data_IF_444597477995
#
_entry.id   IF_444597477995
#
_cell.length_a   1.000
_cell.length_b   1.000
_cell.length_c   1.000
_cell.angle_alpha   90.00
_cell.angle_beta   90.00
_cell.angle_gamma   90.00
#
_symmetry.space_group_name_H-M   'P 1'
#
loop_
_entity.id
_entity.type
_entity.pdbx_description
1 polymer ?
#
# COMPACT_ATOMS: atom_id res chain seq x y z
N UNK A 1 18.42 5.48 14.94
CA UNK A 1 17.07 5.01 14.78
C UNK A 1 17.27 3.38 15.20
N UNK A 2 16.09 3.05 16.15
CA UNK A 2 16.09 1.70 16.75
C UNK A 2 16.45 0.66 15.79
N UNK A 3 17.72 -0.21 15.55
CA UNK A 3 18.10 -1.27 14.79
C UNK A 3 16.62 -2.19 15.10
N UNK A 4 16.70 -2.65 13.58
CA UNK A 4 15.75 -3.40 13.14
C UNK A 4 15.69 -5.01 13.50
N UNK A 5 14.85 -5.55 14.49
CA UNK A 5 14.87 -6.69 15.51
C UNK A 5 15.26 -8.07 14.95
N UNK A 6 15.96 -8.72 15.57
CA UNK A 6 16.09 -9.96 15.13
C UNK A 6 14.84 -10.83 14.60
N UNK A 7 13.23 -10.71 15.99
CA UNK A 7 12.51 -11.51 15.81
C UNK A 7 11.54 -10.57 16.14
N UNK A 8 10.27 -10.77 15.50
CA UNK A 8 8.43 -10.00 16.26
C UNK A 8 7.91 -10.95 16.51
N UNK A 9 7.89 -10.88 18.09
CA UNK A 9 6.93 -11.48 19.24
C UNK A 9 5.41 -11.80 19.02
N UNK A 10 4.91 -11.05 18.70
CA UNK A 10 3.58 -11.00 18.15
C UNK A 10 2.74 -9.52 17.60
N UNK A 11 1.80 -9.66 17.20
CA UNK A 11 1.12 -8.57 16.65
C UNK A 11 1.24 -6.66 17.21
N UNK A 12 1.35 -6.70 18.79
CA UNK A 12 1.08 -5.34 19.32
C UNK A 12 2.49 -5.06 18.83
N UNK A 13 4.18 -6.19 18.60
CA UNK A 13 5.56 -5.55 18.44
C UNK A 13 5.27 -4.76 16.62
N UNK A 14 4.54 -5.88 16.17
CA UNK A 14 4.63 -5.79 14.53
C UNK A 14 3.93 -4.62 14.61
N UNK A 15 2.41 -4.17 14.91
CA UNK A 15 1.84 -3.10 14.68
C UNK A 15 2.65 -1.39 15.06
N UNK A 16 3.52 -1.46 16.10
CA UNK A 16 4.41 -0.89 16.99
C UNK A 16 5.94 -0.77 15.48
N UNK A 17 6.19 -1.81 14.94
CA UNK A 17 6.92 -1.43 13.67
C UNK A 17 6.72 -1.14 12.49
N UNK A 18 5.45 -1.13 11.98
CA UNK A 18 4.77 -0.51 11.05
C UNK A 18 4.64 1.19 11.05
N UNK A 19 4.30 1.05 12.40
CA UNK A 19 3.49 2.72 12.95
C UNK A 19 4.85 3.52 13.30
N UNK A 20 6.31 3.19 13.52
CA UNK A 20 7.13 3.74 14.07
C UNK A 20 7.31 4.71 13.27
N UNK A 21 7.16 6.45 13.69
CA UNK A 21 7.80 7.21 12.51
C UNK A 21 9.28 7.06 12.57
N UNK A 22 10.04 7.22 11.42
CA UNK A 22 11.24 8.10 11.20
C UNK A 22 11.70 9.27 12.15
N UNK A 23 12.85 9.89 12.13
CA UNK A 23 12.97 10.98 12.39
C UNK A 23 12.66 12.55 11.07
N UNK A 24 13.33 11.92 9.93
CA UNK A 24 12.61 12.45 8.72
C UNK A 24 11.08 12.81 8.42
N UNK A 25 9.90 11.98 8.96
CA UNK A 25 8.83 12.08 9.13
C UNK A 25 8.57 13.30 9.67
N UNK A 26 9.27 12.93 11.62
CA UNK A 26 8.86 13.47 12.72
C UNK A 26 9.10 14.96 12.56
N UNK A 27 10.10 15.67 11.74
CA UNK A 27 10.42 16.67 11.07
C UNK A 27 9.69 17.36 10.21
N UNK A 28 9.32 16.23 9.13
CA UNK A 28 8.24 16.83 7.77
C UNK A 28 7.30 17.18 8.50
N UNK A 29 6.32 16.53 9.88
CA UNK A 29 5.37 16.79 10.69
C UNK A 29 5.31 18.18 11.28
N UNK A 30 6.95 18.36 12.11
CA UNK A 30 6.88 19.54 12.62
C UNK A 30 6.75 20.88 11.89
N UNK A 31 6.50 20.98 10.75
CA UNK A 31 6.53 21.79 9.56
C UNK A 31 5.49 21.81 8.98
N UNK A 32 4.96 20.63 8.60
CA UNK A 32 3.10 20.45 8.77
C UNK A 32 2.23 21.65 9.27
N UNK A 33 1.47 22.24 8.10
CA UNK A 33 0.11 22.55 9.05
C UNK A 33 -1.18 21.93 8.64
N UNK A 34 -1.95 22.38 9.44
CA UNK A 34 -3.30 21.41 9.42
C UNK A 34 -3.80 20.21 9.36
N UNK A 35 -5.11 20.14 9.38
CA UNK A 35 -5.41 18.45 10.04
C UNK A 35 -5.40 17.47 8.86
N UNK A 36 -5.48 16.41 9.11
CA UNK A 36 -4.83 14.99 8.63
C UNK A 36 -6.41 14.27 8.38
N UNK A 37 -7.03 14.24 6.96
CA UNK A 37 -7.78 12.79 6.68
C UNK A 37 -7.25 12.13 5.95
N UNK A 38 -7.54 10.82 6.68
CA UNK A 38 -7.37 9.93 6.05
C UNK A 38 -8.65 8.59 5.11
N UNK A 39 -8.82 8.79 3.63
CA UNK A 39 -10.26 7.99 3.49
C UNK A 39 -10.01 6.99 2.73
N UNK A 40 -10.83 6.26 3.45
CA UNK A 40 -10.39 5.00 3.23
C UNK A 40 -10.00 3.56 4.29
N UNK A 41 -9.68 4.45 5.58
CA UNK A 41 -8.29 3.99 6.64
C UNK A 41 -8.77 2.48 6.99
N UNK A 42 -9.81 1.53 6.84
CA UNK A 42 -10.32 0.40 7.12
C UNK A 42 -9.86 -0.58 6.52
N UNK A 43 -8.80 -0.15 5.32
CA UNK A 43 -8.18 -0.99 4.67
C UNK A 43 -6.90 -1.47 5.32
N UNK A 44 -5.60 -2.46 4.83
CA UNK A 44 -4.87 -3.10 5.57
C UNK A 44 -3.55 -2.18 5.88
N UNK A 45 -3.43 -0.99 5.05
CA UNK A 45 -2.52 -0.18 5.09
C UNK A 45 -2.83 0.99 6.26
N UNK A 46 -3.99 1.49 6.10
CA UNK A 46 -4.45 2.71 6.65
C UNK A 46 -4.42 2.49 8.33
N UNK A 47 -4.54 2.01 9.04
CA UNK A 47 -4.46 1.49 10.11
C UNK A 47 -3.22 1.92 10.93
N UNK A 48 -2.60 1.25 10.17
CA UNK A 48 -0.78 1.94 10.81
C UNK A 48 0.12 2.42 10.00
N UNK A 49 -0.68 3.38 8.57
CA UNK A 49 -0.19 5.06 8.18
C UNK A 49 -0.52 5.57 8.96
N UNK A 50 -2.14 5.96 9.71
CA UNK A 50 -2.57 6.89 10.74
C UNK A 50 -1.82 6.95 11.96
N UNK A 51 -1.61 5.88 12.44
CA UNK A 51 -1.43 5.83 14.08
C UNK A 51 0.39 6.16 13.75
N UNK A 52 1.37 5.76 12.45
CA UNK A 52 2.49 5.99 12.44
C UNK A 52 2.33 7.69 11.89
N UNK A 53 1.62 8.55 11.96
CA UNK A 53 0.71 10.08 11.64
C UNK A 53 0.93 10.63 12.73
N UNK A 54 -0.30 10.17 13.75
CA UNK A 54 -0.55 10.34 14.82
C UNK A 54 0.89 10.42 15.85
N UNK A 55 1.58 9.51 15.98
CA UNK A 55 2.74 9.15 16.56
C UNK A 55 3.88 10.21 16.49
N UNK A 56 3.62 10.46 15.13
CA UNK A 56 5.04 11.42 14.50
C UNK A 56 4.18 13.20 14.95
N UNK A 57 3.39 13.10 14.88
CA UNK A 57 1.89 14.65 15.03
C UNK A 57 2.68 15.04 16.57
N UNK A 58 2.46 13.70 17.77
CA UNK A 58 2.63 13.87 19.23
C UNK A 58 4.46 14.28 19.14
N UNK A 59 5.61 13.04 18.81
CA UNK A 59 7.02 13.47 19.10
C UNK A 59 7.21 14.73 18.16
N UNK A 60 6.85 15.89 17.29
CA UNK A 60 7.04 16.74 16.50
C UNK A 60 6.56 17.30 18.09
N UNK A 61 5.55 17.55 18.80
CA UNK A 61 4.98 18.44 19.67
C UNK A 61 3.97 19.25 19.07
N UNK A 62 3.61 18.92 18.01
CA UNK A 62 2.56 19.85 17.28
C UNK A 62 0.57 19.03 17.41
N UNK A 63 -0.06 19.72 17.92
CA UNK A 63 -1.34 19.65 17.86
C UNK A 63 -2.18 19.79 16.60
N UNK A 64 -3.03 18.81 15.82
CA UNK A 64 -3.34 18.88 15.10
C UNK A 64 -4.77 17.38 15.02
N UNK A 65 -5.33 17.36 14.19
CA UNK A 65 -6.25 16.04 13.95
C UNK A 65 -6.05 15.39 13.46
N UNK A 66 -5.88 14.45 13.52
CA UNK A 66 -5.69 12.85 12.44
C UNK A 66 -7.33 12.30 12.62
N UNK A 67 -7.61 12.24 11.13
CA UNK A 67 -8.90 11.91 11.39
C UNK A 67 -8.98 10.43 9.93
N UNK A 68 -9.77 9.19 10.10
CA UNK A 68 -9.60 7.90 9.53
C UNK A 68 -11.36 8.05 9.64
N UNK A 69 -11.93 7.73 8.16
CA UNK A 69 -12.94 7.49 7.53
C UNK A 69 -13.31 6.55 6.62
N UNK A 70 -13.87 5.43 6.78
CA UNK A 70 -14.23 4.42 6.73
C UNK A 70 -15.95 4.14 7.19
N UNK A 71 -16.11 2.93 6.59
CA UNK A 71 -17.69 1.86 6.57
C UNK A 71 -17.44 1.44 8.05
N UNK A 72 -15.75 0.60 8.37
CA UNK A 72 -15.90 0.01 9.69
C UNK A 72 -16.36 -0.76 10.21
N UNK A 73 -16.73 -2.13 8.79
CA UNK A 73 -17.47 -3.23 8.64
C UNK A 73 -17.06 -3.97 9.75
N UNK A 74 -15.58 -3.88 10.13
CA UNK A 74 -14.82 -4.56 11.84
C UNK A 74 -14.58 -3.30 12.39
N UNK A 75 -15.14 -3.43 13.67
CA UNK A 75 -15.51 -2.74 14.62
C UNK A 75 -13.63 -2.90 15.55
N UNK A 76 -13.25 -3.75 15.41
CA UNK A 76 -11.90 -3.63 16.28
C UNK A 76 -11.00 -2.80 15.68
N UNK A 77 -11.01 -2.50 14.13
CA UNK A 77 -10.19 -2.11 13.77
C UNK A 77 -10.43 -0.23 13.99
N UNK A 78 -11.66 0.42 13.99
CA UNK A 78 -12.42 1.31 14.75
C UNK A 78 -11.81 1.55 16.14
N UNK A 79 -11.86 0.22 16.81
CA UNK A 79 -11.57 0.79 18.29
C UNK A 79 -10.13 0.79 18.60
N UNK A 80 -9.27 0.39 17.72
CA UNK A 80 -7.64 -0.10 17.70
C UNK A 80 -6.93 1.64 16.95
N UNK A 81 -7.83 2.07 16.52
CA UNK A 81 -7.85 3.70 16.27
C UNK A 81 -8.18 4.75 16.97
N UNK A 82 -9.42 4.22 17.91
CA UNK A 82 -9.72 5.26 18.45
C UNK A 82 -8.71 5.02 19.75
N UNK A 83 -8.43 4.41 20.44
CA UNK A 83 -7.21 4.21 21.19
C UNK A 83 -5.79 4.49 20.76
N UNK A 84 -5.88 4.34 19.71
CA UNK A 84 -3.86 4.87 19.32
C UNK A 84 -4.08 6.61 19.02
N UNK A 85 -5.33 7.09 18.97
CA UNK A 85 -5.77 9.07 19.19
C UNK A 85 -6.04 9.37 17.53
N UNK A 86 -6.23 8.32 16.90
CA UNK A 86 -7.00 8.56 15.30
C UNK A 86 -8.69 9.26 16.11
N UNK A 87 -9.24 9.84 15.10
CA UNK A 87 -10.46 9.95 15.20
C UNK A 87 -11.55 9.62 14.49
N UNK A 88 -12.37 8.74 14.49
CA UNK A 88 -12.98 7.48 13.37
C UNK A 88 -14.41 8.18 13.16
N UNK A 89 -14.11 8.46 11.98
CA UNK A 89 -15.48 8.85 11.38
C UNK A 89 -16.25 7.49 10.59
N UNK A 90 -17.21 7.20 10.89
CA UNK A 90 -17.86 5.99 10.36
C UNK A 90 -19.20 6.25 9.03
N UNK A 91 -18.74 5.93 8.13
CA UNK A 91 -20.30 6.25 7.17
C UNK A 91 -19.46 5.49 5.84
N UNK A 92 -20.73 5.62 4.35
CA UNK A 92 -20.39 5.40 2.94
C UNK A 92 -19.57 6.41 2.36
N UNK A 93 -18.60 6.89 2.09
CA UNK A 93 -18.00 7.98 1.35
C UNK A 93 -19.25 8.04 -0.21
N UNK A 94 -19.97 6.92 -0.84
CA UNK A 94 -20.42 7.18 -2.14
C UNK A 94 -21.77 7.87 -1.94
N UNK A 95 -22.10 7.56 -0.62
CA UNK A 95 -23.58 8.90 -0.22
C UNK A 95 -22.65 9.84 -0.31
N UNK A 96 -23.09 10.79 -0.98
CA UNK A 96 -22.76 12.46 -1.23
C UNK A 96 -22.73 13.39 0.27
N UNK A 97 -24.08 13.12 0.65
CA UNK A 97 -24.46 14.35 1.76
C UNK A 97 -23.82 13.71 3.04
N UNK A 98 -23.30 12.50 3.01
CA UNK A 98 -22.05 11.90 3.95
C UNK A 98 -20.83 12.40 3.71
N UNK A 99 -20.32 12.75 2.72
CA UNK A 99 -18.97 12.73 2.00
C UNK A 99 -18.93 14.36 2.12
N UNK A 100 -19.53 15.16 2.00
CA UNK A 100 -19.92 16.77 2.16
C UNK A 100 -19.60 17.28 3.40
N UNK A 101 -20.70 16.63 4.63
CA UNK A 101 -20.59 16.34 5.78
C UNK A 101 -19.20 16.14 6.44
N UNK A 102 -18.24 15.20 5.70
CA UNK A 102 -16.70 15.07 6.29
C UNK A 102 -16.24 16.63 7.00
N UNK A 103 -15.27 17.10 7.64
CA UNK A 103 -14.88 17.56 7.68
C UNK A 103 -13.35 18.64 6.89
N UNK A 104 -13.15 19.78 6.90
CA UNK A 104 -12.13 19.96 5.57
C UNK A 104 -11.06 19.27 6.53
N UNK A 105 -9.89 19.70 5.53
CA UNK A 105 -8.79 19.09 6.00
C UNK A 105 -7.49 19.62 4.99
N UNK A 106 -6.52 19.75 5.49
CA UNK A 106 -5.58 20.66 4.33
C UNK A 106 -4.65 19.45 3.63
N UNK A 107 -4.58 18.00 4.51
CA UNK A 107 -3.97 16.99 3.77
C UNK A 107 -4.29 15.65 3.65
N UNK A 108 -5.09 15.51 2.76
CA UNK A 108 -6.02 14.19 2.40
C UNK A 108 -4.95 12.97 1.76
N UNK A 109 -5.12 11.86 2.57
CA UNK A 109 -4.61 10.73 1.77
C UNK A 109 -6.03 9.50 1.52
N UNK A 110 -6.08 9.34 -0.03
CA UNK A 110 -6.86 8.84 -0.22
C UNK A 110 -6.81 7.19 -0.36
N UNK A 111 -6.99 6.23 0.50
CA UNK A 111 -6.72 5.09 0.37
C UNK A 111 -7.75 3.99 0.06
N UNK A 112 -9.05 4.27 -0.12
CA UNK A 112 -10.48 3.39 -0.62
C UNK A 112 -10.21 2.94 -1.75
N UNK A 113 -10.49 1.48 -1.99
CA UNK A 113 -10.25 0.71 -3.31
C UNK A 113 -10.91 -0.06 -3.02
N UNK A 114 -11.65 -0.91 -3.84
CA UNK A 114 -12.00 -2.66 -4.57
C UNK A 114 -11.07 -3.00 -5.18
N UNK A 115 -10.32 -4.23 -4.69
CA UNK A 115 -9.77 -5.21 -5.41
C UNK A 115 -10.18 -6.20 -5.56
N UNK A 116 -10.52 -7.06 -4.68
CA UNK A 116 -10.53 -8.19 -4.62
C UNK A 116 -12.19 -8.48 -4.88
N UNK A 117 -13.06 -9.36 -5.58
CA UNK A 117 -14.03 -9.51 -6.07
C UNK A 117 -14.11 -8.38 -7.48
N UNK A 118 -13.21 -7.80 -8.01
CA UNK A 118 -12.91 -6.43 -9.14
C UNK A 118 -13.91 -7.37 -10.02
N UNK A 119 -13.39 -8.44 -10.61
CA UNK A 119 -13.91 -8.95 -11.60
C UNK A 119 -15.72 -9.90 -11.53
N UNK A 120 -16.09 -9.91 -10.45
CA UNK A 120 -17.76 -10.51 -9.82
C UNK A 120 -18.66 -9.15 -9.59
N UNK A 121 -17.97 -8.15 -9.32
CA UNK A 121 -19.13 -6.61 -9.31
C UNK A 121 -18.40 -5.76 -10.10
N UNK A 122 -18.15 -5.44 -11.49
CA UNK A 122 -17.37 -4.50 -11.77
C UNK A 122 -17.94 -3.03 -11.66
N UNK A 123 -19.28 -3.04 -11.47
CA UNK A 123 -19.99 -2.07 -11.49
C UNK A 123 -19.75 -1.23 -9.97
N UNK A 124 -19.54 -1.91 -8.93
CA UNK A 124 -19.68 -1.07 -8.09
C UNK A 124 -18.09 -1.34 -7.79
N UNK A 125 -17.56 -1.86 -8.14
CA UNK A 125 -15.77 -1.68 -8.59
C UNK A 125 -15.43 -0.36 -9.13
N UNK A 126 -16.06 -0.17 -10.16
CA UNK A 126 -15.49 1.21 -10.82
C UNK A 126 -16.47 2.77 -9.60
N UNK A 127 -17.84 2.14 -9.17
CA UNK A 127 -18.13 3.20 -8.35
C UNK A 127 -17.06 3.31 -7.22
N UNK A 128 -16.53 2.70 -6.83
CA UNK A 128 -15.57 3.12 -5.41
C UNK A 128 -14.33 3.39 -6.10
N UNK A 129 -13.41 2.79 -7.62
CA UNK A 129 -12.10 2.98 -7.93
C UNK A 129 -12.09 4.57 -8.73
N UNK A 130 -13.45 4.86 -9.55
CA UNK A 130 -13.63 5.83 -10.15
C UNK A 130 -14.53 7.05 -9.60
N UNK A 131 -15.98 6.79 -9.35
CA UNK A 131 -16.92 7.71 -9.15
C UNK A 131 -16.23 8.96 -7.52
N UNK A 132 -16.16 7.59 -7.08
CA UNK A 132 -15.63 7.64 -5.70
C UNK A 132 -14.62 8.84 -5.43
N UNK A 133 -13.49 8.71 -6.63
CA UNK A 133 -12.14 9.25 -6.64
C UNK A 133 -13.17 10.78 -7.33
N UNK A 134 -13.61 10.89 -8.04
CA UNK A 134 -14.05 11.88 -8.45
C UNK A 134 -14.59 13.32 -7.98
N UNK A 135 -15.80 12.33 -6.66
CA UNK A 135 -16.39 13.07 -6.00
C UNK A 135 -15.08 13.57 -4.69
N UNK A 136 -14.42 12.97 -4.36
CA UNK A 136 -13.46 13.20 -3.45
C UNK A 136 -12.38 14.33 -3.88
N UNK A 137 -12.06 14.43 -5.43
CA UNK A 137 -11.62 15.47 -5.83
C UNK A 137 -12.05 16.97 -6.05
N UNK A 138 -13.59 17.33 -5.85
CA UNK A 138 -14.32 18.03 -6.33
C UNK A 138 -14.75 18.40 -4.59
N UNK A 139 -14.48 17.45 -3.66
CA UNK A 139 -14.74 17.45 -1.95
C UNK A 139 -13.69 18.59 -1.73
N UNK A 140 -12.21 18.00 -1.91
CA UNK A 140 -11.32 18.31 -1.28
C UNK A 140 -9.89 18.98 -2.33
N UNK A 141 -10.62 19.75 -3.18
CA UNK A 141 -10.10 20.44 -3.88
C UNK A 141 -8.89 21.26 -3.77
N UNK A 142 -9.42 22.03 -2.43
CA UNK A 142 -8.28 22.81 -2.20
C UNK A 142 -7.00 22.07 -1.03
N UNK A 143 -7.18 21.24 -1.26
CA UNK A 143 -6.16 20.09 -0.36
C UNK A 143 -5.12 19.52 -0.65
N UNK A 144 -4.20 19.18 -0.42
CA UNK A 144 -2.87 18.58 -0.77
C UNK A 144 -3.29 16.97 -0.32
N UNK A 145 -3.63 16.30 -1.45
CA UNK A 145 -3.84 14.86 -1.86
C UNK A 145 -3.03 14.00 -2.29
N UNK A 146 -2.45 12.94 -1.49
CA UNK A 146 -1.69 11.93 -1.33
C UNK A 146 -2.74 10.52 -2.00
N UNK A 147 -2.86 10.31 -3.13
CA UNK A 147 -3.57 8.80 -3.77
C UNK A 147 -2.75 7.71 -3.84
N UNK A 148 -3.10 6.58 -2.92
CA UNK A 148 -2.83 5.26 -3.15
C UNK A 148 -3.38 5.18 -5.05
N UNK A 149 -2.50 4.66 -5.87
CA UNK A 149 -2.49 3.82 -6.83
C UNK A 149 -2.10 2.73 -7.04
N UNK A 150 -1.70 1.83 -8.19
CA UNK A 150 -1.42 0.28 -8.19
C UNK A 150 -0.19 0.49 -8.95
N UNK A 151 0.22 -0.16 -9.29
CA UNK A 151 1.66 -1.09 -10.42
C UNK A 151 1.03 -1.47 -11.35
N UNK A 152 -0.40 -2.37 -11.11
CA UNK A 152 -1.36 -2.58 -11.40
C UNK A 152 -1.86 -1.91 -13.03
N UNK A 153 -1.45 -0.21 -13.02
CA UNK A 153 -1.93 0.44 -14.10
C UNK A 153 -1.10 0.18 -15.34
N UNK A 154 0.28 -0.39 -15.06
CA UNK A 154 1.39 -0.97 -16.11
C UNK A 154 1.11 -1.84 -17.02
N UNK A 155 1.23 -2.09 -17.86
CA UNK A 155 2.31 -3.41 -18.40
C UNK A 155 2.73 -4.62 -17.75
N UNK A 156 2.78 -5.81 -18.21
CA UNK A 156 3.55 -6.71 -18.14
C UNK A 156 4.94 -6.61 -19.07
N UNK A 157 6.15 -6.53 -17.82
CA UNK A 157 7.59 -6.57 -19.17
C UNK A 157 8.44 -7.64 -18.74
N UNK A 158 9.51 -7.64 -19.28
CA UNK A 158 10.18 -8.52 -19.41
C UNK A 158 10.74 -8.34 -18.08
N UNK A 159 11.27 -9.41 -17.91
CA UNK A 159 11.96 -9.62 -16.28
C UNK A 159 13.67 -8.88 -16.43
N UNK A 160 14.30 -8.40 -17.58
CA UNK A 160 15.31 -7.71 -17.65
C UNK A 160 15.54 -6.48 -17.65
N UNK A 161 14.40 -5.58 -17.90
CA UNK A 161 13.97 -4.22 -18.49
C UNK A 161 14.01 -3.82 -17.46
N UNK A 162 14.18 -4.28 -15.89
CA UNK A 162 14.47 -2.86 -14.37
C UNK A 162 13.31 -2.80 -13.73
N UNK A 163 12.27 -3.06 -14.76
CA UNK A 163 10.68 -2.60 -14.82
C UNK A 163 10.28 -1.01 -14.68
N UNK A 164 9.31 -0.93 -14.69
CA UNK A 164 8.31 0.01 -15.56
C UNK A 164 8.35 1.35 -14.43
N UNK A 165 9.50 2.80 -15.12
CA UNK A 165 9.16 3.99 -14.61
C UNK A 165 7.96 4.55 -14.26
N UNK A 166 7.74 5.57 -13.98
CA UNK A 166 6.63 6.73 -13.96
C UNK A 166 6.06 6.95 -15.01
N UNK A 167 7.23 7.00 -16.45
CA UNK A 167 7.17 7.58 -17.72
C UNK A 167 6.79 6.61 -18.85
N UNK A 168 6.78 5.03 -18.24
CA UNK A 168 5.87 4.55 -18.66
C UNK A 168 4.82 4.59 -18.62
N UNK A 169 4.34 4.48 -20.35
CA UNK A 169 2.87 4.63 -20.37
C UNK A 169 1.88 3.48 -19.78
N UNK A 170 0.68 3.62 -19.11
CA UNK A 170 -0.81 2.60 -18.53
C UNK A 170 -0.87 2.13 -19.42
N UNK A 171 -0.80 0.47 -19.22
CA UNK A 171 -1.46 -0.33 -19.87
C UNK A 171 -2.36 -1.64 -19.60
N UNK A 172 -3.22 -1.19 -18.41
CA UNK A 172 -4.11 -2.06 -17.33
C UNK A 172 -4.35 -3.35 -17.74
N UNK A 173 -4.18 -4.32 -17.28
CA UNK A 173 -4.99 -5.82 -17.72
C UNK A 173 -6.07 -6.02 -16.36
N UNK A 174 -6.88 -6.06 -17.43
CA UNK A 174 -8.42 -6.24 -16.23
C UNK A 174 -8.89 -5.29 -15.59
N UNK A 175 -10.23 -5.49 -15.39
CA UNK A 175 -11.12 -4.35 -14.40
C UNK A 175 -10.66 -3.48 -13.41
N UNK A 176 -10.04 -4.45 -12.28
CA UNK A 176 -9.40 -3.27 -11.08
C UNK A 176 -8.29 -2.33 -11.76
N UNK A 177 -7.57 -2.76 -12.63
CA UNK A 177 -6.45 -2.25 -12.67
C UNK A 177 -6.98 -0.90 -13.67
N UNK A 178 -7.46 -1.26 -14.76
CA UNK A 178 -9.11 0.06 -15.42
C UNK A 178 -9.03 0.75 -14.69
N UNK A 179 -9.67 0.53 -13.30
CA UNK A 179 -10.57 1.49 -12.41
C UNK A 179 -9.60 2.30 -12.05
N UNK A 180 -8.15 1.58 -11.61
CA UNK A 180 -7.46 2.28 -10.78
C UNK A 180 -6.81 3.70 -11.80
N UNK A 181 -6.33 3.64 -12.98
CA UNK A 181 -6.04 4.11 -13.96
C UNK A 181 -7.17 5.23 -14.21
N UNK A 182 -8.52 4.97 -14.11
CA UNK A 182 -9.84 5.44 -14.12
C UNK A 182 -9.41 6.84 -13.08
N UNK A 183 -9.09 5.91 -11.60
CA UNK A 183 -8.82 6.33 -10.35
C UNK A 183 -7.63 7.96 -10.75
N UNK A 184 -6.77 7.53 -11.31
CA UNK A 184 -5.51 8.67 -11.47
C UNK A 184 -6.10 9.82 -12.45
N UNK A 185 -6.76 9.35 -13.31
CA UNK A 185 -7.94 10.42 -14.41
C UNK A 185 -8.66 11.14 -13.81
N UNK A 186 -9.36 10.67 -12.81
CA UNK A 186 -10.42 12.01 -11.72
C UNK A 186 -9.51 12.56 -11.03
N UNK A 187 -8.41 12.50 -10.40
CA UNK A 187 -7.76 12.92 -9.59
C UNK A 187 -7.01 13.94 -10.33
N UNK A 188 -6.36 13.52 -11.93
CA UNK A 188 -5.69 14.60 -13.11
C UNK A 188 -6.64 15.74 -13.42
N UNK A 189 -7.85 15.16 -13.97
CA UNK A 189 -8.71 15.95 -14.35
C UNK A 189 -9.12 16.91 -12.76
N UNK A 190 -9.61 16.44 -11.57
CA UNK A 190 -9.73 17.81 -10.54
C UNK A 190 -8.72 18.21 -10.50
N UNK A 191 -6.90 17.95 -10.23
CA UNK A 191 -5.97 18.82 -10.48
C UNK A 191 -6.29 19.66 -11.69
N UNK A 192 -6.07 19.80 -12.97
CA UNK A 192 -6.63 20.39 -14.01
C UNK A 192 -7.47 21.58 -13.63
N UNK A 193 -8.72 21.27 -13.48
CA UNK A 193 -9.60 22.23 -13.00
C UNK A 193 -9.68 23.40 -12.26
N UNK A 194 -8.72 22.69 -10.74
CA UNK A 194 -9.19 22.94 -9.60
C UNK A 194 -7.80 23.91 -8.98
N UNK A 195 -6.71 23.70 -9.50
CA UNK A 195 -5.37 23.47 -9.48
C UNK A 195 -4.98 22.88 -8.05
N UNK A 196 -5.42 21.57 -7.95
CA UNK A 196 -5.49 20.74 -6.50
C UNK A 196 -4.33 20.06 -6.96
N UNK A 197 -3.64 20.26 -5.64
CA UNK A 197 -2.15 19.60 -5.52
C UNK A 197 -2.32 18.23 -5.16
N UNK A 198 -1.80 17.08 -5.93
CA UNK A 198 -1.99 15.83 -6.02
C UNK A 198 -0.44 15.01 -6.08
N UNK A 199 -0.35 13.87 -5.55
CA UNK A 199 0.82 12.91 -5.73
C UNK A 199 -0.14 11.59 -5.80
N UNK A 200 0.61 10.48 -6.70
CA UNK A 200 -0.12 9.41 -6.73
C UNK A 200 1.02 8.39 -6.58
N UNK A 201 0.57 7.59 -6.17
CA UNK A 201 1.58 6.49 -5.69
C UNK A 201 1.10 4.99 -6.23
N UNK A 202 1.74 5.01 -7.04
CA UNK A 202 1.85 3.37 -7.49
C UNK A 202 2.37 2.19 -7.12
N UNK A 203 1.82 2.19 -6.14
CA UNK A 203 2.46 0.88 -5.03
C UNK A 203 2.36 -0.51 -5.90
N UNK A 204 3.44 -1.23 -5.63
CA UNK A 204 3.71 -2.37 -6.15
C UNK A 204 4.02 -3.46 -5.02
N UNK A 205 2.93 -4.54 -4.53
CA UNK A 205 3.27 -5.45 -3.06
C UNK A 205 4.19 -5.06 -1.56
N UNK A 206 3.29 -4.36 -0.95
CA UNK A 206 3.59 -3.88 0.54
C UNK A 206 3.30 -5.54 1.01
N UNK A 207 4.45 -5.40 1.80
CA UNK A 207 4.23 -7.21 2.67
C UNK A 207 4.68 -6.49 4.52
N UNK A 208 3.72 -7.32 4.92
CA UNK A 208 4.15 -7.49 6.47
C UNK A 208 3.73 -8.82 7.10
N UNK A 209 4.14 -9.31 8.25
CA UNK A 209 4.07 -10.71 8.38
C UNK A 209 2.44 -11.58 8.39
N UNK A 210 1.31 -10.52 8.28
CA UNK A 210 0.12 -10.95 8.41
C UNK A 210 -0.02 -11.24 6.89
N UNK A 211 0.42 -10.71 6.02
CA UNK A 211 -0.14 -10.76 4.89
C UNK A 211 0.82 -10.22 3.77
N UNK A 212 0.79 -10.70 2.03
CA UNK A 212 1.72 -10.19 1.11
C UNK A 212 2.15 -11.34 0.77
N UNK A 213 2.79 -11.32 -0.36
CA UNK A 213 3.58 -12.02 -1.64
C UNK A 213 4.21 -12.58 -0.76
N UNK A 214 5.26 -12.70 -0.29
CA UNK A 214 6.22 -13.05 0.30
C UNK A 214 5.57 -14.16 1.88
N UNK A 215 4.28 -13.77 2.30
CA UNK A 215 3.28 -14.45 3.47
C UNK A 215 3.22 -15.63 2.14
N UNK A 216 2.10 -15.42 1.17
CA UNK A 216 1.86 -16.92 0.38
C UNK A 216 2.77 -17.53 0.04
N UNK A 217 3.61 -17.23 -0.66
CA UNK A 217 4.76 -17.79 -1.09
C UNK A 217 5.40 -18.63 0.32
N UNK A 218 5.77 -17.92 1.22
CA UNK A 218 5.86 -19.04 2.62
C UNK A 218 4.93 -20.18 2.79
N UNK A 219 3.66 -19.86 2.87
CA UNK A 219 2.40 -20.28 3.30
C UNK A 219 2.74 -21.72 2.60
N UNK A 220 2.87 -21.86 1.02
CA UNK A 220 2.37 -22.46 0.42
C UNK A 220 3.56 -23.84 0.55
N UNK A 221 4.88 -22.90 0.78
CA UNK A 221 6.05 -23.97 1.16
C UNK A 221 5.89 -24.68 2.15
N UNK A 222 5.44 -23.83 3.59
CA UNK A 222 5.15 -24.75 4.52
C UNK A 222 4.25 -25.83 4.77
N UNK A 223 3.19 -25.77 3.80
CA UNK A 223 1.58 -26.36 3.33
C UNK A 223 2.45 -27.31 2.35
N UNK A 224 3.55 -27.51 1.78
CA UNK A 224 3.60 -28.20 0.29
C UNK A 224 3.24 -28.10 -0.94
N UNK A 225 2.34 -27.12 -0.75
CA UNK A 225 1.58 -26.29 -2.07
C UNK A 225 2.36 -25.85 -3.34
N UNK A 226 2.07 -26.91 -4.40
CA UNK A 226 2.47 -26.13 -5.55
C UNK A 226 2.92 -24.57 -5.67
N UNK A 227 3.66 -23.71 -6.02
CA UNK A 227 3.90 -22.60 -6.25
C UNK A 227 3.79 -22.44 -7.91
N UNK A 228 2.96 -21.88 -8.74
CA UNK A 228 2.78 -21.16 -9.97
C UNK A 228 3.91 -20.48 -10.78
N UNK A 229 4.50 -20.73 -11.35
CA UNK A 229 5.63 -19.60 -11.65
C UNK A 229 5.68 -18.77 -12.96
N UNK A 230 4.50 -19.08 -13.60
CA UNK A 230 3.80 -18.28 -14.68
C UNK A 230 4.01 -16.93 -14.31
N UNK A 231 3.83 -16.21 -13.33
CA UNK A 231 4.34 -15.01 -12.84
C UNK A 231 5.67 -14.83 -11.61
N UNK A 232 6.55 -15.44 -12.62
CA UNK A 232 7.65 -15.73 -11.96
C UNK A 232 8.48 -14.46 -11.20
N UNK A 233 8.43 -13.10 -11.22
CA UNK A 233 9.05 -12.16 -10.53
C UNK A 233 8.08 -10.97 -10.01
N UNK A 234 8.72 -10.29 -9.03
CA UNK A 234 7.92 -9.96 -8.42
C UNK A 234 8.90 -8.40 -7.77
N UNK A 235 8.31 -7.09 -7.60
CA UNK A 235 8.96 -6.52 -6.23
C UNK A 235 8.19 -6.28 -5.07
N UNK A 236 8.96 -6.13 -4.03
CA UNK A 236 7.85 -5.74 -2.79
C UNK A 236 8.68 -4.95 -1.64
N UNK A 237 7.87 -4.28 -1.11
CA UNK A 237 8.74 -3.63 0.18
C UNK A 237 7.59 -3.78 1.74
N UNK A 238 8.94 -3.45 2.49
CA UNK A 238 8.37 -3.32 3.80
C UNK A 238 7.35 -2.68 4.02
N UNK A 239 5.89 -3.01 4.82
CA UNK A 239 5.02 -2.10 4.84
C UNK A 239 5.14 -0.54 5.47
N UNK A 240 6.33 -0.73 7.01
CA UNK A 240 6.82 -0.15 7.34
C UNK A 240 7.64 1.11 6.43
N UNK A 241 8.22 0.25 5.63
CA UNK A 241 8.72 1.35 4.76
C UNK A 241 8.33 2.33 3.40
N UNK A 242 6.78 1.78 3.05
CA UNK A 242 5.94 1.87 2.62
C UNK A 242 5.13 3.02 2.80
N UNK A 243 5.03 2.79 4.52
CA UNK A 243 4.27 4.11 5.23
C UNK A 243 5.09 5.54 5.34
N UNK A 244 6.32 5.23 5.45
CA UNK A 244 6.91 6.31 6.11
C UNK A 244 7.01 7.08 4.38
N UNK A 245 7.64 6.04 3.34
CA UNK A 245 7.37 6.88 1.90
C UNK A 245 6.14 7.58 1.22
N UNK A 246 5.01 6.84 1.99
CA UNK A 246 3.76 7.67 1.81
C UNK A 246 3.20 9.17 2.47
N UNK A 247 4.13 9.47 4.17
CA UNK A 247 4.28 10.21 4.38
C UNK A 247 4.39 11.13 3.97
N UNK A 248 5.74 11.22 4.15
CA UNK A 248 6.75 12.23 3.16
C UNK A 248 6.21 12.44 1.78
N UNK A 249 5.48 11.54 0.83
CA UNK A 249 5.28 11.94 -0.60
C UNK A 249 4.06 13.56 -0.57
N UNK A 250 3.61 13.60 0.76
CA UNK A 250 3.02 14.69 0.53
C UNK A 250 3.75 15.89 0.38
N UNK A 251 4.83 16.36 0.88
CA UNK A 251 5.64 17.56 0.28
C UNK A 251 5.64 17.62 -1.25
N UNK A 252 4.98 16.35 -1.91
CA UNK A 252 5.36 16.32 -3.34
C UNK A 252 4.48 16.41 -4.08
N UNK A 253 3.40 16.93 -3.37
CA UNK A 253 1.75 17.40 -3.99
C UNK A 253 2.14 18.40 -4.92
N UNK A 254 1.65 18.06 -6.01
CA UNK A 254 1.77 19.52 -6.77
C UNK A 254 0.64 19.27 -8.32
N UNK A 255 0.50 20.44 -8.99
CA UNK A 255 -0.56 20.53 -9.82
C UNK A 255 0.36 20.96 -11.30
N UNK A 256 0.31 20.31 -12.08
CA UNK A 256 -0.22 19.15 -12.19
C UNK A 256 0.34 17.74 -11.59
N UNK A 257 -0.69 17.20 -11.14
CA UNK A 257 -0.15 15.74 -10.48
C UNK A 257 1.12 15.41 -10.43
N UNK A 258 2.13 15.20 -9.98
CA UNK A 258 2.89 13.92 -9.45
C UNK A 258 2.77 12.78 -9.57
N UNK A 259 3.64 11.43 -9.83
CA UNK A 259 3.35 10.46 -9.97
C UNK A 259 4.77 9.66 -9.19
N UNK A 260 4.53 8.63 -8.33
CA UNK A 260 5.90 7.83 -7.77
C UNK A 260 5.69 6.67 -7.86
N UNK A 261 6.26 5.79 -8.28
CA UNK A 261 6.51 4.71 -8.17
C UNK A 261 7.36 4.02 -6.07
N UNK A 262 6.22 3.21 -6.02
CA UNK A 262 6.55 2.68 -4.59
C UNK A 262 6.67 1.30 -4.48
N UNK A 263 7.96 0.64 -4.23
CA UNK A 263 7.94 -0.47 -4.22
C UNK A 263 9.52 -1.10 -3.47
N UNK A 264 9.83 -1.95 -3.24
CA UNK A 264 11.80 -2.34 -3.20
C UNK A 264 12.48 -2.27 -4.59
N UNK A 265 13.45 -2.40 -4.44
CA UNK A 265 14.83 -2.19 -5.21
C UNK A 265 15.13 -3.49 -5.73
N UNK A 266 14.57 -4.54 -5.34
CA UNK A 266 14.78 -5.92 -6.52
C UNK A 266 13.74 -6.32 -7.07
N UNK A 267 14.31 -6.71 -8.25
CA UNK A 267 13.55 -8.11 -8.91
C UNK A 267 13.95 -9.04 -8.24
N UNK A 268 12.91 -9.72 -7.84
CA UNK A 268 12.98 -11.01 -6.88
C UNK A 268 12.33 -11.99 -8.05
N UNK A 269 13.07 -13.22 -8.18
CA UNK A 269 12.18 -14.65 -8.09
C UNK A 269 11.84 -14.78 -7.19
N UNK A 270 10.35 -15.40 -7.72
CA UNK A 270 9.20 -16.44 -6.75
C UNK A 270 10.17 -17.69 -6.08
N UNK A 271 10.59 -18.76 -7.48
CA UNK A 271 11.39 -19.80 -7.09
C UNK A 271 12.87 -19.37 -5.83
N UNK A 272 13.14 -18.34 -6.36
CA UNK A 272 14.33 -18.36 -5.14
C UNK A 272 14.05 -17.78 -4.12
N UNK A 273 12.89 -16.97 -3.36
CA UNK A 273 12.02 -16.70 -2.78
C UNK A 273 11.89 -18.25 -1.74
N UNK A 274 10.51 -18.63 -2.79
CA UNK A 274 10.36 -20.00 -1.84
C UNK A 274 11.56 -20.97 -1.77
N UNK A 275 12.76 -21.10 -2.41
CA UNK A 275 13.82 -21.96 -2.26
C UNK A 275 14.57 -21.38 -0.60
N UNK A 276 14.79 -20.08 -0.51
CA UNK A 276 15.07 -19.46 0.87
C UNK A 276 14.24 -19.47 1.86
N UNK A 277 12.68 -19.61 1.86
CA UNK A 277 11.82 -20.15 2.44
C UNK A 277 11.83 -21.43 2.93
N UNK A 278 12.16 -22.43 1.87
CA UNK A 278 12.24 -24.25 2.06
C UNK A 278 13.71 -24.28 3.04
N UNK A 279 14.57 -23.23 3.26
CA UNK A 279 15.74 -23.87 3.84
C UNK A 279 15.37 -23.57 4.97
N UNK A 280 14.85 -21.82 5.39
CA UNK A 280 14.52 -22.00 6.83
C UNK A 280 13.59 -22.33 7.58
N UNK A 281 12.58 -23.06 6.69
CA UNK A 281 11.14 -23.94 7.31
C UNK A 281 11.67 -25.19 7.23
N UNK A 282 12.66 -26.02 6.65
CA UNK A 282 13.09 -27.88 6.29
C UNK A 282 12.04 -28.28 5.43
N UNK A 283 11.64 -27.42 5.00
CA UNK A 283 10.41 -27.77 3.38
C UNK A 283 10.97 -27.54 2.00
N UNK A 284 11.12 -28.92 1.40
CA UNK A 284 11.02 -28.69 0.00
C UNK A 284 10.11 -28.03 -0.91
N UNK A 285 10.45 -26.92 -1.93
CA UNK A 285 9.15 -25.97 -2.19
C UNK A 285 8.89 -27.34 -3.09
N UNK A 286 7.55 -27.02 -3.86
CA UNK A 286 6.58 -27.93 -5.03
C UNK A 286 6.38 -26.68 -5.97
N UNK A 287 6.98 -26.62 -6.95
CA UNK A 287 6.77 -25.96 -8.26
C UNK A 287 6.23 -26.20 -9.33
N UNK A 288 4.59 -25.65 -9.70
CA UNK A 288 4.40 -25.78 -10.86
C UNK A 288 4.45 -24.36 -12.62
N UNK A 289 4.40 -25.18 -13.61
CA UNK A 289 4.64 -24.05 -14.63
C UNK A 289 6.23 -24.23 -14.92
N UNK A 290 6.39 -22.77 -15.98
CA UNK A 290 7.91 -22.14 -15.92
C UNK A 290 7.63 -20.51 -15.96
N UNK A 291 8.83 -19.97 -15.70
CA UNK A 291 8.89 -18.74 -15.86
C UNK A 291 8.55 -17.64 -17.23
N UNK A 292 7.13 -17.49 -17.45
CA UNK A 292 7.20 -16.70 -18.84
C UNK A 292 8.07 -15.57 -19.27
N UNK A 293 8.83 -15.35 -18.31
CA UNK A 293 10.27 -14.31 -18.53
C UNK A 293 9.17 -12.73 -18.44
N UNK A 294 8.35 -12.74 -18.14
CA UNK A 294 7.28 -11.43 -18.56
C UNK A 294 6.81 -11.27 -16.51
N UNK A 295 6.60 -10.26 -16.32
CA UNK A 295 6.77 -10.06 -14.84
C UNK A 295 5.77 -8.30 -14.45
N UNK A 296 4.83 -8.34 -13.76
CA UNK A 296 4.41 -6.82 -13.60
C UNK A 296 5.16 -6.39 -12.11
N UNK A 297 6.22 -5.41 -12.98
CA UNK A 297 7.66 -4.67 -11.97
C UNK A 297 7.22 -3.49 -12.04
N UNK A 298 7.33 -2.38 -11.27
CA UNK A 298 7.65 -0.97 -11.16
C UNK A 298 9.45 -0.97 -10.66
N UNK A 299 10.04 0.11 -11.31
CA UNK A 299 11.09 1.22 -11.15
C UNK A 299 10.99 2.07 -10.28
N UNK A 300 11.19 1.63 -8.75
CA UNK A 300 10.71 3.04 -7.52
C UNK A 300 12.59 3.74 -7.14
N UNK A 301 13.24 4.08 -8.39
CA UNK A 301 14.49 4.64 -8.48
C UNK A 301 14.24 5.61 -8.37
N UNK A 302 13.05 6.13 -8.21
CA UNK A 302 12.94 8.02 -8.61
C UNK A 302 12.73 8.08 -6.82
N UNK A 303 12.01 7.39 -6.51
CA UNK A 303 11.64 6.95 -4.78
C UNK A 303 12.75 7.31 -4.17
N UNK A 304 13.43 6.28 -4.45
CA UNK A 304 15.11 6.23 -3.76
C UNK A 304 16.04 7.38 -3.74
N UNK A 305 16.56 7.82 -4.72
CA UNK A 305 16.76 9.26 -5.05
C UNK A 305 16.32 10.38 -4.26
N UNK A 306 15.01 10.20 -4.11
CA UNK A 306 14.13 11.56 -2.85
C UNK A 306 14.28 10.98 -1.21
N UNK A 307 14.08 10.12 -1.17
CA UNK A 307 13.84 9.41 0.01
C UNK A 307 14.52 8.65 0.88
N UNK A 308 15.45 7.82 -0.16
CA UNK A 308 16.17 6.59 0.33
C UNK A 308 15.89 5.24 -0.09
N UNK A 309 16.84 3.99 0.26
CA UNK A 309 16.47 3.31 0.08
C UNK A 309 15.85 2.36 1.22
N UNK A 310 14.57 1.42 1.32
CA UNK A 310 13.48 0.78 2.58
C UNK A 310 15.08 0.60 2.80
N UNK A 311 14.64 -0.04 4.41
CA UNK A 311 15.35 -0.06 5.60
C UNK A 311 15.16 -1.75 5.47
N UNK A 312 14.49 -2.33 5.48
CA UNK A 312 14.42 -3.13 5.63
C UNK A 312 14.00 -4.46 4.46
N UNK A 313 15.66 -4.83 4.55
CA UNK A 313 15.90 -6.01 3.27
C UNK A 313 14.68 -7.41 3.53
N UNK A 314 14.71 -7.90 1.89
CA UNK A 314 13.49 -8.89 1.53
C UNK A 314 14.29 -10.42 2.62
N UNK A 315 15.15 -10.37 3.08
CA UNK A 315 16.26 -11.51 3.57
C UNK A 315 15.64 -11.03 4.85
N UNK A 316 15.52 -10.29 5.30
CA UNK A 316 15.04 -9.93 7.24
C UNK A 316 13.47 -10.38 7.03
N UNK A 317 12.58 -9.85 5.74
CA UNK A 317 10.96 -10.10 5.65
C UNK A 317 10.73 -11.60 5.72
N UNK A 318 11.90 -11.89 4.79
CA UNK A 318 11.93 -13.76 4.85
C UNK A 318 11.89 -14.38 6.21
N UNK A 319 12.87 -13.94 6.84
CA UNK A 319 13.17 -14.68 8.27
C UNK A 319 12.54 -14.31 9.38
N UNK A 320 11.92 -13.28 8.99
CA UNK A 320 10.68 -12.73 10.29
C UNK A 320 9.19 -13.80 9.89
N UNK A 321 8.76 -13.37 8.21
CA UNK A 321 7.90 -14.80 8.47
C UNK A 321 8.29 -16.14 8.25
N UNK A 322 9.22 -16.68 8.53
CA UNK A 322 9.45 -17.88 8.42
C UNK A 322 8.97 -18.10 9.91
N UNK A 323 9.61 -16.71 10.67
CA UNK A 323 9.45 -17.11 12.07
C UNK A 323 7.87 -17.22 12.73
N UNK A 324 7.29 -16.11 12.21
CA UNK A 324 5.60 -15.60 12.13
C UNK A 324 5.21 -17.12 11.98
N UNK A 325 5.19 -17.73 10.81
CA UNK A 325 4.32 -18.70 10.31
C UNK A 325 4.97 -20.42 11.27
N UNK A 326 6.36 -20.55 11.60
CA UNK A 326 6.43 -21.36 12.50
C UNK A 326 6.16 -21.57 13.63
N UNK A 327 5.54 -20.06 14.25
CA UNK A 327 4.99 -19.85 15.84
C UNK A 327 3.62 -19.94 15.27
N UNK A 328 2.98 -19.86 14.19
CA UNK A 328 1.48 -19.99 13.76
C UNK A 328 0.80 -19.19 14.90
N UNK A 329 1.30 -17.71 14.68
CA UNK A 329 0.68 -16.20 14.54
C UNK A 329 0.24 -16.09 13.77
N UNK A 330 -0.88 -15.17 13.82
CA UNK A 330 -2.21 -14.55 13.30
C UNK A 330 -2.13 -14.11 11.83
N UNK A 331 -2.91 -14.68 10.70
CA UNK A 331 -2.62 -14.24 9.65
C UNK A 331 -3.93 -13.06 9.06
N UNK A 332 -4.42 -12.47 8.35
CA UNK A 332 -5.32 -11.71 7.20
C UNK A 332 -6.17 -12.93 6.61
N UNK A 333 -5.46 -14.53 6.62
CA UNK A 333 -6.35 -15.01 5.56
C UNK A 333 -6.52 -14.77 4.03
N UNK A 334 -6.15 -13.80 3.57
CA UNK A 334 -6.64 -13.14 2.66
C UNK A 334 -4.96 -13.28 1.30
N UNK A 335 -5.15 -14.21 0.41
CA UNK A 335 -4.41 -14.01 -0.78
C UNK A 335 -3.78 -12.99 -1.40
N UNK A 336 -3.05 -12.71 -1.89
CA UNK A 336 -2.70 -11.37 -2.45
C UNK A 336 -3.26 -11.85 -4.33
N UNK A 337 -3.52 -12.98 -4.79
CA UNK A 337 -3.42 -13.50 -6.00
C UNK A 337 -2.34 -12.60 -7.04
N UNK A 338 -1.10 -12.58 -6.44
CA UNK A 338 0.25 -12.01 -7.25
C UNK A 338 0.48 -13.56 -8.43
N UNK A 339 -0.05 -14.60 -8.85
CA UNK A 339 0.27 -15.75 -9.64
C UNK A 339 -0.82 -15.24 -10.69
N UNK A 340 -2.07 -14.43 -10.22
CA UNK A 340 -2.99 -14.05 -11.35
C UNK A 340 -2.27 -13.24 -12.58
N UNK A 341 -1.98 -13.25 -13.66
CA UNK A 341 -1.77 -12.48 -14.71
C UNK A 341 -2.91 -11.94 -15.86
N UNK A 342 -3.91 -12.31 -15.56
CA UNK A 342 -5.35 -12.18 -16.75
C UNK A 342 -6.42 -10.78 -16.06
N UNK A 343 -5.93 -10.67 -14.65
CA UNK A 343 -6.51 -9.44 -14.00
C UNK A 343 -7.81 -9.76 -13.40
N UNK A 344 -8.14 -10.65 -13.50
CA UNK A 344 -9.29 -11.60 -12.71
C UNK A 344 -9.50 -11.88 -11.10
N UNK A 345 -9.59 -10.78 -10.26
CA UNK A 345 -8.93 -10.90 -8.84
C UNK A 345 -10.42 -11.09 -8.70
#
# INVERSE_FOLDING_TARGET
MPDVPKTINGVAELEDLLSTPPDEVVQQFARLEGDIIFLGIGGKIGPTLARMANRATGQAGITRRIIGVSRFTDQSIRQCLDTNGVETIAGDMLDREFLERLPEAENVFFLAAKKFGASSDPSFTWAMNVKLPALVADRYRDSSIVVYSSGNVYPYVNVGSGGCTEEHAADPVGEYAQTVLGRERMFEYGSSEHGTRVVMLRLNYAVEMRYGVLVDIGLKVKNGIPIDLTNGHVNVIWQGDNNNLTLRALDLCSSPPNILNITGPEILSVRDIATQFGRVLGVKPVFENEESGMALLSNASNAFRLFGRPRVSVEQMILWISDWLQRELPLLNRPTEFEVTDGRY
#
